data_IF_729019857831
#
_entry.id   IF_729019857831
#
_cell.length_a   1.000
_cell.length_b   1.000
_cell.length_c   1.000
_cell.angle_alpha   90.00
_cell.angle_beta   90.00
_cell.angle_gamma   90.00
#
_symmetry.space_group_name_H-M   'P 1'
#
loop_
_entity.id
_entity.type
_entity.pdbx_description
1 polymer ?
#
# COMPACT_ATOMS: atom_id res chain seq x y z
N UNK A 1 -16.43 6.75 2.32
CA UNK A 1 -15.85 5.87 3.42
C UNK A 1 -14.68 5.46 2.92
N UNK A 2 -14.28 5.33 4.36
CA UNK A 2 -12.93 5.50 4.78
C UNK A 2 -12.75 3.82 5.59
N UNK A 3 -11.93 2.91 4.96
CA UNK A 3 -10.85 1.76 5.70
C UNK A 3 -9.56 2.02 5.88
N UNK A 4 -9.88 1.70 7.46
CA UNK A 4 -8.61 1.68 8.40
C UNK A 4 -8.31 0.05 8.66
N UNK A 5 -6.97 0.01 8.27
CA UNK A 5 -6.43 -1.76 8.37
C UNK A 5 -5.40 -1.48 9.55
N UNK A 6 -5.05 -2.50 10.17
CA UNK A 6 -4.42 -3.09 11.13
C UNK A 6 -2.49 -2.89 10.55
N UNK A 7 -2.03 -2.61 11.51
CA UNK A 7 -0.34 -2.41 11.25
C UNK A 7 0.28 -3.62 10.63
N UNK A 8 0.64 -3.27 9.83
CA UNK A 8 1.77 -4.59 8.88
C UNK A 8 2.84 -4.53 9.05
N UNK A 9 3.50 -5.40 9.55
CA UNK A 9 4.81 -5.95 10.23
C UNK A 9 5.32 -6.55 9.00
N UNK A 10 7.01 -5.57 8.98
CA UNK A 10 7.67 -5.85 7.28
C UNK A 10 8.86 -5.27 7.94
N UNK A 11 9.87 -6.04 6.81
CA UNK A 11 11.22 -5.05 6.86
C UNK A 11 11.59 -4.21 5.30
N UNK A 12 12.66 -3.37 5.84
CA UNK A 12 12.88 -3.15 4.51
C UNK A 12 14.21 -2.52 4.36
N UNK A 13 15.00 -2.13 3.39
CA UNK A 13 16.17 -0.91 2.98
C UNK A 13 15.45 -0.09 2.73
N UNK A 14 14.67 1.11 3.15
CA UNK A 14 14.29 2.54 2.76
C UNK A 14 15.57 3.27 2.09
N UNK A 15 15.52 3.85 0.96
CA UNK A 15 16.37 4.97 0.03
C UNK A 15 17.82 4.19 0.15
N UNK A 16 17.76 3.27 -0.60
CA UNK A 16 19.54 2.94 -0.28
C UNK A 16 20.22 3.53 -0.72
N UNK A 17 19.99 4.95 -1.19
CA UNK A 17 20.98 5.83 -2.28
C UNK A 17 21.20 6.79 -0.74
N UNK A 18 20.31 6.70 0.39
CA UNK A 18 20.45 7.87 1.24
C UNK A 18 22.38 7.54 2.66
N UNK A 19 22.43 8.67 2.31
CA UNK A 19 24.01 8.69 3.61
C UNK A 19 23.61 8.46 4.91
N UNK A 20 22.28 8.05 5.20
CA UNK A 20 22.01 7.68 6.76
C UNK A 20 21.52 6.01 7.02
N UNK A 21 20.95 6.44 8.15
CA UNK A 21 20.28 5.01 8.97
C UNK A 21 19.04 4.42 7.94
N UNK A 22 18.34 5.07 7.38
CA UNK A 22 17.51 4.91 6.18
C UNK A 22 18.26 3.60 5.56
N UNK A 23 19.67 3.48 5.28
CA UNK A 23 19.93 2.69 3.96
C UNK A 23 20.00 1.40 4.77
N UNK A 24 19.80 1.45 5.85
CA UNK A 24 20.43 0.00 7.07
C UNK A 24 18.88 -0.64 7.16
N UNK A 25 18.75 -2.39 7.20
CA UNK A 25 17.73 -2.82 6.97
C UNK A 25 17.68 -2.32 8.50
N UNK A 26 15.99 -2.22 8.42
CA UNK A 26 15.22 -2.18 9.80
C UNK A 26 13.22 -2.82 9.46
N UNK A 27 13.19 -2.92 10.79
CA UNK A 27 11.82 -3.14 10.64
C UNK A 27 10.50 -2.05 10.68
N UNK A 28 9.42 -1.85 9.84
CA UNK A 28 8.49 -1.18 10.11
C UNK A 28 7.14 -1.76 9.96
N UNK A 29 5.93 -1.20 11.10
CA UNK A 29 4.61 -1.15 11.28
C UNK A 29 4.00 -0.14 10.68
N UNK A 30 3.58 -0.51 8.79
CA UNK A 30 2.52 0.07 8.28
C UNK A 30 1.22 0.12 8.61
N UNK A 31 0.50 1.15 8.45
CA UNK A 31 -0.96 1.60 8.27
C UNK A 31 -1.28 2.13 6.97
N UNK A 32 -2.27 1.74 6.56
CA UNK A 32 -3.09 1.69 5.13
C UNK A 32 -4.05 2.18 5.59
N UNK A 33 -4.77 3.28 5.08
CA UNK A 33 -5.94 4.00 5.36
C UNK A 33 -6.39 4.11 3.57
N UNK A 34 -7.68 3.82 3.20
CA UNK A 34 -8.31 3.92 1.67
C UNK A 34 -9.45 4.82 2.18
N UNK A 35 -9.77 5.74 0.92
CA UNK A 35 -11.07 6.49 0.99
C UNK A 35 -11.61 6.30 -0.64
N UNK A 36 -12.93 6.07 -0.29
CA UNK A 36 -13.54 5.82 -1.37
C UNK A 36 -14.64 6.33 -1.61
N UNK A 37 -14.51 7.16 -3.00
CA UNK A 37 -15.94 7.82 -3.74
C UNK A 37 -16.25 6.90 -4.50
N UNK A 38 -18.19 7.49 -4.40
CA UNK A 38 -19.10 6.78 -5.32
C UNK A 38 -20.13 7.89 -5.48
N UNK A 39 -20.71 7.63 -7.32
CA UNK A 39 -22.13 8.59 -8.00
C UNK A 39 -22.80 8.64 -6.77
N UNK A 40 -23.20 7.29 -5.95
CA UNK A 40 -24.51 6.99 -5.36
C UNK A 40 -24.25 5.89 -4.28
N UNK A 41 -25.11 5.90 -3.52
CA UNK A 41 -25.34 4.63 -2.74
C UNK A 41 -25.90 3.29 -3.30
N UNK A 42 -25.48 1.95 -2.73
CA UNK A 42 -25.94 1.25 -3.30
C UNK A 42 -27.46 0.78 -2.46
N UNK A 43 -28.31 -0.17 -2.77
CA UNK A 43 -29.36 -0.83 -2.39
C UNK A 43 -29.33 -0.98 -0.53
N UNK A 44 -28.20 -1.28 -0.36
CA UNK A 44 -28.33 -0.85 1.37
C UNK A 44 -27.46 0.18 2.44
N UNK A 45 -27.36 1.26 1.23
CA UNK A 45 -27.39 2.69 1.64
C UNK A 45 -25.66 2.67 1.80
N UNK A 46 -24.48 1.80 0.93
CA UNK A 46 -23.45 1.58 1.29
C UNK A 46 -22.55 2.17 0.05
N UNK A 47 -21.62 2.80 -0.39
CA UNK A 47 -20.52 3.61 -1.10
C UNK A 47 -19.88 1.94 -1.49
N UNK A 48 -19.05 1.37 -0.72
CA UNK A 48 -18.68 0.45 -0.78
C UNK A 48 -18.95 -0.90 0.35
N UNK A 49 -18.93 -2.07 -0.28
CA UNK A 49 -19.51 -3.01 0.88
C UNK A 49 -18.03 -3.65 1.23
N UNK A 50 -17.52 -3.31 2.57
CA UNK A 50 -16.08 -4.15 2.96
C UNK A 50 -15.76 -5.26 3.31
N UNK A 51 -17.13 -6.03 3.03
CA UNK A 51 -17.12 -7.81 2.73
C UNK A 51 -16.39 -8.03 1.73
N UNK A 52 -16.85 -7.73 0.66
CA UNK A 52 -16.24 -7.65 -1.13
C UNK A 52 -14.93 -7.30 -1.04
N UNK A 53 -14.11 -6.55 -0.06
CA UNK A 53 -12.98 -6.03 -0.38
C UNK A 53 -11.89 -7.32 0.16
N UNK A 54 -12.31 -9.03 0.31
CA UNK A 54 -11.45 -9.58 0.76
C UNK A 54 -10.21 -9.52 -0.26
N UNK A 55 -10.28 -9.82 -1.55
CA UNK A 55 -9.05 -9.40 -2.54
C UNK A 55 -8.19 -8.26 -2.09
N UNK A 56 -8.29 -6.90 -2.07
CA UNK A 56 -7.64 -5.96 -1.55
C UNK A 56 -6.69 -6.56 -0.40
N UNK A 57 -7.56 -7.12 0.93
CA UNK A 57 -7.75 -7.26 2.49
C UNK A 57 -5.85 -8.06 2.39
N UNK A 58 -6.41 -9.75 1.40
CA UNK A 58 -5.22 -10.50 0.87
C UNK A 58 -4.22 -10.30 0.24
N UNK A 59 -4.23 -9.24 -0.63
CA UNK A 59 -3.18 -8.80 -1.08
C UNK A 59 -2.30 -7.80 -0.34
N UNK A 60 -2.85 -6.90 0.60
CA UNK A 60 -2.25 -6.06 1.49
C UNK A 60 -1.51 -6.79 2.60
N UNK A 61 -1.99 -8.16 3.00
CA UNK A 61 -1.38 -9.21 4.02
C UNK A 61 0.16 -9.67 3.12
N UNK A 62 -0.32 -10.55 1.40
CA UNK A 62 0.26 -11.29 0.89
C UNK A 62 2.18 -9.88 0.82
N UNK A 63 1.89 -8.63 0.49
CA UNK A 63 2.84 -7.66 0.22
C UNK A 63 3.56 -7.44 1.15
N UNK A 64 2.90 -7.00 2.59
CA UNK A 64 3.43 -6.23 3.45
C UNK A 64 2.93 -6.34 4.96
N UNK A 65 2.71 -7.99 5.22
CA UNK A 65 2.67 -8.77 6.14
C UNK A 65 3.97 -9.87 6.41
N UNK A 66 4.92 -9.39 7.09
CA UNK A 66 5.92 -10.46 7.63
C UNK A 66 6.97 -10.78 6.11
N UNK A 67 7.09 -9.35 5.34
CA UNK A 67 7.91 -9.68 4.38
C UNK A 67 9.03 -8.85 4.40
N UNK A 68 9.98 -8.97 3.11
CA UNK A 68 10.64 -7.90 3.52
C UNK A 68 11.03 -7.30 1.93
N UNK A 69 10.44 -5.92 1.41
CA UNK A 69 10.71 -5.58 0.25
C UNK A 69 12.41 -4.89 0.20
N UNK A 70 11.98 -5.08 -1.21
CA UNK A 70 13.68 -4.31 -2.13
C UNK A 70 13.43 -3.87 -3.04
N UNK A 71 14.67 -3.11 -3.48
CA UNK A 71 13.93 -2.10 -5.11
C UNK A 71 14.81 -3.14 -5.97
N UNK A 72 14.34 -3.35 -7.15
CA UNK A 72 15.05 -3.70 -8.27
C UNK A 72 16.39 -3.52 -8.10
N UNK A 73 16.45 -1.70 -8.28
CA UNK A 73 17.72 -1.51 -8.57
C UNK A 73 18.92 -1.07 -7.41
N UNK A 74 18.22 -1.78 -5.84
CA UNK A 74 19.32 -1.99 -4.88
C UNK A 74 20.48 -3.12 -5.16
N UNK A 75 21.79 -2.22 -4.79
CA UNK A 75 22.95 -2.94 -5.52
C UNK A 75 23.32 -4.56 -4.55
N UNK A 76 22.35 -4.19 -3.42
CA UNK A 76 22.47 -5.51 -2.44
C UNK A 76 21.56 -6.16 -2.96
N UNK A 77 20.81 -6.65 -3.81
CA UNK A 77 20.15 -7.49 -4.09
C UNK A 77 20.15 -8.89 -4.02
N UNK A 78 21.82 -9.41 -4.61
CA UNK A 78 22.15 -10.94 -4.55
C UNK A 78 22.21 -11.33 -3.05
N UNK A 79 22.16 -10.28 -2.35
CA UNK A 79 22.46 -10.48 -0.61
C UNK A 79 21.07 -11.07 -0.29
N UNK A 80 20.50 -10.07 -0.82
CA UNK A 80 19.04 -10.34 -0.22
C UNK A 80 18.14 -11.71 -0.62
N UNK A 81 18.53 -11.92 -1.78
CA UNK A 81 18.08 -13.65 -2.74
C UNK A 81 18.84 -14.36 -1.83
N UNK A 82 19.54 -14.33 -1.32
CA UNK A 82 20.62 -15.49 -0.72
C UNK A 82 19.54 -15.53 0.82
N UNK A 83 19.25 -14.39 1.72
CA UNK A 83 18.43 -14.71 2.55
C UNK A 83 17.51 -15.37 2.16
N UNK A 84 16.85 -14.67 1.59
CA UNK A 84 15.37 -15.66 0.45
C UNK A 84 15.89 -17.02 0.56
N UNK A 85 17.20 -17.86 -0.13
CA UNK A 85 16.67 -18.83 -0.58
C UNK A 85 17.36 -19.65 0.92
N UNK A 86 18.09 -19.11 2.14
CA UNK A 86 18.17 -19.34 3.37
C UNK A 86 16.44 -19.68 3.87
N UNK A 87 15.55 -19.36 3.61
CA UNK A 87 14.06 -19.05 4.41
C UNK A 87 14.61 -18.14 5.42
N UNK A 88 15.15 -16.90 5.40
CA UNK A 88 15.35 -15.89 6.76
C UNK A 88 14.48 -15.11 6.45
N UNK A 89 13.83 -14.71 5.38
CA UNK A 89 12.75 -13.62 5.02
C UNK A 89 12.21 -14.13 4.05
N UNK A 90 10.72 -13.54 3.66
CA UNK A 90 9.76 -13.70 2.49
C UNK A 90 9.93 -12.51 1.81
N UNK A 91 10.68 -12.11 0.76
CA UNK A 91 10.96 -11.31 -0.28
C UNK A 91 9.87 -10.63 -0.97
N UNK A 92 9.84 -9.83 -1.51
CA UNK A 92 8.83 -9.15 -2.29
C UNK A 92 9.67 -7.70 -2.83
N UNK A 93 9.75 -7.89 -4.78
CA UNK A 93 10.77 -7.23 -5.23
C UNK A 93 9.35 -6.18 -5.90
N UNK A 94 9.92 -4.98 -5.69
CA UNK A 94 9.29 -3.11 -5.39
C UNK A 94 10.16 -2.82 -6.81
N UNK A 95 9.40 -1.95 -7.97
CA UNK A 95 10.44 -0.73 -8.11
C UNK A 95 10.98 0.24 -7.17
N UNK A 96 10.24 0.93 -6.42
CA UNK A 96 10.67 1.33 -5.13
C UNK A 96 10.65 1.49 -3.78
N UNK A 97 11.15 1.52 -2.86
CA UNK A 97 10.65 0.95 -1.46
C UNK A 97 10.45 2.70 -0.46
N UNK A 98 9.20 2.55 -0.09
CA UNK A 98 9.23 3.67 0.98
C UNK A 98 7.75 4.12 0.77
N UNK A 99 6.99 4.89 1.82
CA UNK A 99 5.44 5.35 2.08
C UNK A 99 4.78 5.64 0.72
N UNK A 100 5.90 6.61 -0.09
CA UNK A 100 4.98 7.38 -1.34
C UNK A 100 4.70 6.06 -2.24
N UNK A 101 5.79 5.01 -2.55
CA UNK A 101 5.49 4.42 -3.71
C UNK A 101 4.59 2.88 -3.17
N UNK A 102 4.23 2.42 -1.68
CA UNK A 102 3.79 1.91 -1.14
C UNK A 102 2.16 2.40 -1.46
N UNK A 103 1.67 4.07 -1.09
CA UNK A 103 0.90 3.96 -1.28
C UNK A 103 0.31 4.72 -3.13
N UNK A 104 1.22 4.30 -3.51
CA UNK A 104 1.08 4.36 -5.46
C UNK A 104 0.32 2.68 -5.84
N UNK A 105 1.35 1.61 -5.05
CA UNK A 105 1.05 0.53 -5.16
C UNK A 105 -0.24 -0.01 -5.02
N UNK A 106 -0.79 0.67 -3.87
CA UNK A 106 -1.99 0.23 -3.12
C UNK A 106 -3.02 1.45 -3.46
N UNK A 107 -3.39 2.20 -4.21
CA UNK A 107 -4.09 2.84 -4.90
C UNK A 107 -4.41 2.23 -6.36
N UNK A 108 -3.12 1.71 -7.34
CA UNK A 108 -3.14 1.09 -8.61
C UNK A 108 -4.01 -0.10 -8.51
N UNK A 109 -3.71 -1.41 -7.18
CA UNK A 109 -4.23 -2.43 -7.04
C UNK A 109 -5.66 -2.40 -6.42
N UNK A 110 -6.13 -1.43 -5.42
CA UNK A 110 -7.13 -1.18 -4.96
C UNK A 110 -8.24 -0.55 -6.13
N UNK A 111 -7.85 0.43 -7.11
CA UNK A 111 -8.80 1.01 -8.63
C UNK A 111 -8.64 -0.28 -9.45
N UNK A 112 -7.96 -0.96 -9.64
CA UNK A 112 -8.32 -2.15 -10.15
C UNK A 112 -9.48 -2.97 -10.09
N UNK A 113 -9.59 -3.45 -8.30
CA UNK A 113 -10.39 -4.32 -7.44
C UNK A 113 -11.45 -3.25 -7.90
N UNK A 114 -11.85 -2.01 -7.19
CA UNK A 114 -13.44 -1.43 -7.43
C UNK A 114 -13.55 -1.09 -8.59
N UNK A 115 -13.16 -0.86 -9.59
CA UNK A 115 -13.32 -1.09 -11.17
C UNK A 115 -14.07 -2.56 -11.46
N UNK A 116 -13.56 -3.41 -11.32
CA UNK A 116 -13.97 -4.91 -11.38
C UNK A 116 -14.92 -5.18 -10.51
N UNK A 117 -15.42 -4.38 -9.26
CA UNK A 117 -16.51 -4.71 -8.60
C UNK A 117 -17.67 -3.48 -8.65
N UNK A 118 -17.61 -2.79 -8.87
CA UNK A 118 -18.35 -1.52 -9.34
C UNK A 118 -18.43 -0.86 -10.53
N UNK A 119 -17.48 -0.91 -11.26
CA UNK A 119 -17.54 0.12 -12.69
C UNK A 119 -17.34 1.40 -12.00
N UNK A 120 -17.93 1.67 -13.15
CA UNK A 120 -18.10 3.86 -12.50
C UNK A 120 -18.42 3.95 -11.56
N UNK A 121 -19.47 3.31 -11.16
CA UNK A 121 -20.13 3.63 -9.76
C UNK A 121 -19.27 4.07 -8.83
N UNK A 122 -18.38 3.49 -8.12
CA UNK A 122 -17.07 3.70 -6.94
C UNK A 122 -15.70 3.62 -7.40
N UNK A 123 -15.04 4.58 -6.94
CA UNK A 123 -13.65 4.90 -7.00
C UNK A 123 -12.90 4.73 -5.67
N UNK A 124 -11.18 4.90 -5.85
CA UNK A 124 -10.23 4.98 -4.93
C UNK A 124 -10.30 6.69 -4.83
N UNK A 125 -10.66 7.73 -4.34
CA UNK A 125 -10.43 9.11 -3.59
C UNK A 125 -8.58 8.85 -3.63
N UNK A 126 -8.69 8.11 -2.43
CA UNK A 126 -6.95 8.52 -2.01
C UNK A 126 -6.46 6.85 -1.38
N UNK A 127 -5.02 6.94 -1.09
CA UNK A 127 -4.70 5.54 -0.42
C UNK A 127 -3.41 6.84 1.08
N UNK A 128 -3.38 6.37 2.14
CA UNK A 128 -2.35 7.00 2.70
C UNK A 128 -1.58 5.71 3.35
N UNK A 129 -0.37 5.91 3.48
CA UNK A 129 0.55 4.71 4.06
C UNK A 129 1.35 5.45 5.40
N UNK A 130 1.11 4.58 6.12
CA UNK A 130 2.25 5.55 7.56
C UNK A 130 2.63 4.59 7.88
N UNK A 131 4.06 5.33 8.18
CA UNK A 131 5.06 4.47 9.28
C UNK A 131 4.96 4.47 10.28
N UNK A 132 4.47 5.98 10.79
CA UNK A 132 4.72 6.42 12.42
C UNK A 132 3.52 7.62 12.23
N UNK A 133 3.82 8.29 13.39
CA UNK A 133 2.64 9.72 13.04
C UNK A 133 2.88 10.43 12.59
N UNK A 134 4.70 10.67 12.29
CA UNK A 134 5.40 11.53 11.50
C UNK A 134 5.54 11.69 10.34
N UNK A 135 5.80 10.50 9.65
CA UNK A 135 5.58 9.65 8.56
C UNK A 135 5.04 9.13 7.81
N UNK A 136 4.70 9.94 6.83
CA UNK A 136 2.97 9.34 6.14
C UNK A 136 3.47 9.51 4.72
N UNK A 137 2.79 9.08 3.41
CA UNK A 137 2.70 9.42 2.05
C UNK A 137 0.97 9.55 1.76
N UNK A 138 0.18 10.28 1.19
CA UNK A 138 -0.88 9.88 0.36
C UNK A 138 -0.43 9.87 -1.19
N UNK A 139 -1.27 9.02 -1.82
CA UNK A 139 -1.80 9.01 -3.22
C UNK A 139 -3.05 9.49 -3.53
N UNK A 140 -3.52 10.50 -4.23
CA UNK A 140 -4.43 11.19 -4.47
C UNK A 140 -5.16 10.60 -5.71
N UNK A 141 -6.60 10.45 -6.32
CA UNK A 141 -6.73 10.30 -7.53
C UNK A 141 -7.41 11.71 -8.64
N UNK A 142 -6.23 11.65 -9.38
CA UNK A 142 -5.71 12.82 -10.25
C UNK A 142 -7.42 12.75 -11.21
N UNK A 143 -7.60 11.83 -11.47
CA UNK A 143 -8.97 11.75 -12.89
C UNK A 143 -9.85 12.56 -11.45
N UNK A 144 -9.95 11.98 -10.74
CA UNK A 144 -11.34 12.60 -9.83
C UNK A 144 -10.82 13.03 -8.24
N UNK A 145 -10.43 14.59 -8.73
CA UNK A 145 -9.73 15.39 -7.36
C UNK A 145 -11.09 15.51 -6.17
N UNK A 146 -10.86 15.49 -5.06
CA UNK A 146 -11.49 15.83 -4.22
C UNK A 146 -11.88 17.43 -4.16
N UNK A 147 -13.24 18.01 -4.48
CA UNK A 147 -13.66 19.06 -4.36
C UNK A 147 -13.94 19.19 -2.91
N UNK A 148 -12.94 20.95 -2.09
CA UNK A 148 -12.73 21.00 -1.46
C UNK A 148 -14.06 21.31 -0.71
N UNK A 149 -14.93 22.42 -1.73
CA UNK A 149 -16.43 22.62 -1.87
C UNK A 149 -17.70 22.02 -1.76
N UNK A 150 -16.75 20.99 -1.30
CA UNK A 150 -18.76 19.74 -0.68
C UNK A 150 -18.58 19.72 0.70
#
# INVERSE_FOLDING_TARGET
HRLNRRQRQMCIRDRWRADSHCNLIHGYALQFELTFGSTGLDEKNWVVDFGGLKELKEWLKHMFDHTYLVATDDPEMATVQLLEEKNLIDMRVVDAVGCERFAELTFDKASSIIEKLYGDRCWVESVTVREHEANSATCVNMERPINEES
#
